data_IF_285914601134
#
_entry.id   IF_285914601134
#
_cell.length_a   1.000
_cell.length_b   1.000
_cell.length_c   1.000
_cell.angle_alpha   90.00
_cell.angle_beta   90.00
_cell.angle_gamma   90.00
#
_symmetry.space_group_name_H-M   'P 1'
#
loop_
_entity.id
_entity.type
_entity.pdbx_description
1 polymer ?
#
# COMPACT_ATOMS: atom_id res chain seq x y z
N UNK A 1 -7.96 30.83 13.83
CA UNK A 1 -7.37 29.72 13.22
C UNK A 1 -8.06 30.12 11.36
N UNK A 2 -6.99 29.35 10.62
CA UNK A 2 -7.11 29.62 9.35
C UNK A 2 -6.95 28.27 8.42
N UNK A 3 -7.60 28.49 7.03
CA UNK A 3 -6.95 27.61 6.16
C UNK A 3 -5.99 28.15 5.72
N UNK A 4 -4.94 27.62 5.07
CA UNK A 4 -3.58 27.84 3.93
C UNK A 4 -3.72 26.74 2.79
N UNK A 5 -3.55 27.20 1.85
CA UNK A 5 -3.35 26.13 1.01
C UNK A 5 -1.64 25.74 0.78
N UNK A 6 -1.13 24.61 0.75
CA UNK A 6 -0.16 23.97 0.95
C UNK A 6 0.45 22.86 -0.23
N UNK A 7 1.83 22.71 -0.11
CA UNK A 7 2.16 21.80 -1.08
C UNK A 7 3.87 21.14 -1.38
N UNK A 8 4.15 20.39 -1.72
CA UNK A 8 5.69 19.89 -1.42
C UNK A 8 6.09 19.91 -2.69
N UNK A 9 7.44 20.78 -2.34
CA UNK A 9 8.21 21.01 -3.87
C UNK A 9 9.59 20.11 -3.76
N UNK A 10 9.91 19.83 -5.10
CA UNK A 10 10.97 18.93 -5.22
C UNK A 10 12.44 19.75 -4.34
N UNK A 11 13.50 19.18 -4.09
CA UNK A 11 14.14 19.87 -3.25
C UNK A 11 15.23 20.56 -3.83
N UNK A 12 15.68 19.81 -4.86
CA UNK A 12 16.88 20.54 -6.02
C UNK A 12 16.04 21.73 -6.91
N UNK A 13 14.95 21.23 -7.34
CA UNK A 13 13.65 22.49 -7.91
C UNK A 13 12.71 23.21 -7.59
N UNK A 14 12.73 23.89 -6.79
CA UNK A 14 11.09 24.86 -6.02
C UNK A 14 10.28 25.18 -7.31
N UNK A 15 10.74 24.95 -8.03
CA UNK A 15 9.41 25.10 -9.12
C UNK A 15 8.71 23.92 -9.39
N UNK A 16 9.02 22.56 -9.23
CA UNK A 16 8.90 21.50 -9.34
C UNK A 16 7.81 20.81 -8.45
N UNK A 17 6.83 19.96 -8.40
CA UNK A 17 6.32 19.27 -7.41
C UNK A 17 6.75 18.43 -7.02
N UNK A 18 7.23 18.05 -5.91
CA UNK A 18 7.77 16.89 -5.20
C UNK A 18 6.40 15.35 -5.97
N UNK A 19 7.78 14.78 -6.15
CA UNK A 19 6.06 13.08 -6.00
C UNK A 19 5.35 12.83 -4.88
N UNK A 20 6.13 13.46 -3.20
CA UNK A 20 5.97 13.13 -2.73
C UNK A 20 3.83 14.34 -2.37
N UNK A 21 4.05 15.10 -2.99
CA UNK A 21 2.91 15.99 -3.40
C UNK A 21 1.80 15.51 -3.23
N UNK A 22 1.43 14.24 -3.99
CA UNK A 22 -0.03 13.33 -3.81
C UNK A 22 -0.40 12.25 -2.55
N UNK A 23 0.88 12.66 -1.63
CA UNK A 23 0.12 12.24 -0.16
C UNK A 23 -0.56 13.32 0.77
N UNK A 24 0.06 14.32 0.06
CA UNK A 24 -0.43 15.99 0.77
C UNK A 24 -2.27 15.64 0.11
N UNK A 25 -2.89 16.39 1.39
CA UNK A 25 -4.19 17.37 1.11
C UNK A 25 -3.49 18.55 1.32
N UNK A 26 -3.74 19.27 -0.13
CA UNK A 26 -3.40 20.63 -0.33
C UNK A 26 -3.87 22.03 0.54
N UNK A 27 -4.82 21.53 1.96
CA UNK A 27 -5.19 22.77 2.53
C UNK A 27 -4.54 22.56 3.77
N UNK A 28 -4.17 23.30 4.51
CA UNK A 28 -3.66 22.72 5.89
C UNK A 28 -4.48 23.75 6.83
N UNK A 29 -4.51 23.71 8.05
CA UNK A 29 -5.14 24.55 9.63
C UNK A 29 -3.59 25.08 10.10
N UNK A 30 -3.61 26.38 9.80
CA UNK A 30 -2.84 27.41 10.29
C UNK A 30 -3.78 28.00 12.02
N UNK A 31 -3.12 28.06 13.19
CA UNK A 31 -3.36 28.15 14.03
C UNK A 31 -2.68 29.33 14.35
N UNK A 32 -2.78 30.31 14.97
CA UNK A 32 -1.86 31.64 15.76
C UNK A 32 -2.12 32.32 16.86
N UNK A 33 -1.39 31.54 17.90
CA UNK A 33 -1.35 32.04 19.25
C UNK A 33 -0.38 32.67 19.97
N UNK A 34 -0.27 33.71 20.21
CA UNK A 34 0.66 34.35 21.40
C UNK A 34 1.85 34.24 20.80
N UNK A 35 2.34 34.48 19.17
CA UNK A 35 3.26 34.64 18.74
C UNK A 35 3.90 33.53 18.33
N UNK A 36 3.63 32.21 18.67
CA UNK A 36 3.70 30.97 17.80
C UNK A 36 2.26 30.56 16.94
N UNK A 37 2.87 30.23 15.52
CA UNK A 37 2.45 29.60 14.65
C UNK A 37 2.34 28.01 14.35
N UNK A 38 1.42 27.12 14.35
CA UNK A 38 0.80 25.81 13.81
C UNK A 38 0.11 25.44 12.88
N UNK A 39 0.90 24.48 12.21
CA UNK A 39 0.60 23.96 10.67
C UNK A 39 0.01 22.49 11.43
N UNK A 40 -1.15 22.39 10.69
CA UNK A 40 -1.15 20.86 10.83
C UNK A 40 -1.93 20.45 9.14
N UNK A 41 -1.17 19.49 8.61
CA UNK A 41 -0.98 18.95 7.28
C UNK A 41 -1.72 17.27 7.71
N UNK A 42 -2.82 17.78 6.57
CA UNK A 42 -3.13 16.09 6.34
C UNK A 42 -2.76 15.73 5.30
N UNK A 43 -2.78 14.19 5.74
CA UNK A 43 -2.01 13.17 4.70
C UNK A 43 -3.15 12.14 4.15
N UNK A 44 -2.96 11.46 3.23
CA UNK A 44 -3.43 10.42 1.93
C UNK A 44 -1.97 9.80 2.10
N UNK A 45 -2.78 8.61 1.78
CA UNK A 45 -1.84 7.54 0.83
C UNK A 45 -1.47 7.87 -0.62
N UNK A 46 -0.16 7.83 -1.04
CA UNK A 46 -0.08 7.76 -2.45
C UNK A 46 -0.68 6.72 -3.06
N UNK A 47 -1.78 6.78 -3.91
CA UNK A 47 -2.19 5.72 -4.96
C UNK A 47 -1.42 5.57 -6.03
N UNK A 48 -1.44 3.97 -7.01
CA UNK A 48 -0.92 4.05 -8.30
C UNK A 48 -1.64 3.09 -8.77
N UNK A 49 -2.34 2.88 -10.18
CA UNK A 49 -3.21 2.27 -10.65
C UNK A 49 -4.03 1.49 -9.47
N UNK A 50 -4.94 1.93 -8.93
CA UNK A 50 -5.96 1.65 -8.32
C UNK A 50 -5.29 0.98 -6.48
N UNK A 51 -4.04 0.91 -6.38
CA UNK A 51 -3.87 0.39 -5.29
C UNK A 51 -3.11 1.85 -4.16
N UNK A 52 -2.73 1.50 -3.37
CA UNK A 52 -1.72 1.89 -2.58
C UNK A 52 -0.44 1.30 -2.38
N UNK A 53 0.32 2.42 -2.81
CA UNK A 53 1.74 2.44 -3.22
C UNK A 53 2.67 2.76 -2.27
N UNK A 54 1.95 3.58 -1.15
CA UNK A 54 3.09 3.61 -0.52
C UNK A 54 2.48 5.12 0.78
N UNK A 55 2.93 5.44 1.75
CA UNK A 55 2.61 6.64 2.91
C UNK A 55 3.72 7.27 3.06
N UNK A 56 3.06 8.16 3.71
CA UNK A 56 4.12 9.44 4.66
C UNK A 56 3.91 9.17 5.99
N UNK A 57 5.15 7.81 6.95
CA UNK A 57 5.51 7.56 8.31
C UNK A 57 5.04 9.03 8.74
N UNK A 58 6.61 9.67 8.76
CA UNK A 58 6.64 10.70 9.42
C UNK A 58 6.85 12.23 8.86
N UNK A 59 7.17 13.22 9.23
CA UNK A 59 7.65 14.27 9.30
C UNK A 59 8.03 15.16 10.05
N UNK A 60 9.42 15.69 9.14
CA UNK A 60 10.03 16.62 10.25
C UNK A 60 10.69 17.92 9.97
N UNK A 61 10.48 18.97 10.84
CA UNK A 61 11.32 19.98 10.18
C UNK A 61 13.04 20.52 11.00
N UNK A 62 13.23 21.10 10.61
CA UNK A 62 14.47 21.65 10.67
C UNK A 62 15.03 22.86 11.42
N UNK A 63 15.97 22.86 12.85
CA UNK A 63 16.29 23.83 13.45
C UNK A 63 17.20 24.00 12.28
N UNK A 64 17.95 25.73 13.08
CA UNK A 64 18.69 26.43 12.83
C UNK A 64 20.33 25.54 12.64
N UNK A 65 20.27 24.88 13.42
CA UNK A 65 21.54 23.88 13.91
C UNK A 65 21.31 22.54 12.70
N UNK A 66 20.49 22.73 12.38
CA UNK A 66 20.27 21.62 11.29
C UNK A 66 19.85 19.90 11.84
N UNK A 67 19.46 20.23 13.53
CA UNK A 67 18.97 19.44 13.77
C UNK A 67 17.33 19.02 13.38
N UNK A 68 16.44 17.93 13.14
CA UNK A 68 15.44 17.26 13.07
C UNK A 68 14.40 17.89 14.22
N UNK A 69 13.68 17.97 14.14
CA UNK A 69 12.43 18.30 14.97
C UNK A 69 11.38 17.05 14.24
N UNK A 70 10.90 16.10 15.26
CA UNK A 70 9.67 15.27 14.89
C UNK A 70 8.35 16.02 14.88
N UNK A 71 7.96 16.00 14.12
CA UNK A 71 6.20 16.26 14.10
C UNK A 71 5.18 15.90 14.82
N UNK A 72 4.22 16.28 15.64
CA UNK A 72 3.46 15.65 16.59
C UNK A 72 1.75 15.08 15.41
N UNK A 73 2.18 13.53 15.26
CA UNK A 73 1.02 13.25 15.05
C UNK A 73 -0.03 12.80 16.23
N UNK A 74 -1.38 13.96 15.06
CA UNK A 74 -2.70 14.02 16.24
C UNK A 74 -3.69 12.65 15.28
N UNK A 75 -3.47 12.29 14.34
CA UNK A 75 -4.58 11.17 13.91
C UNK A 75 -3.66 10.05 13.08
N UNK A 76 -4.43 9.39 13.05
CA UNK A 76 -3.41 7.35 12.00
C UNK A 76 -4.64 7.20 11.24
N UNK A 77 -4.39 6.48 10.48
CA UNK A 77 -5.17 5.21 9.42
C UNK A 77 -4.78 4.34 9.25
N UNK A 78 -5.36 3.32 8.95
CA UNK A 78 -4.72 1.87 8.05
C UNK A 78 -4.95 1.87 6.60
N UNK A 79 -4.16 1.52 5.92
CA UNK A 79 -4.28 1.45 4.40
C UNK A 79 -3.79 0.05 4.39
N UNK A 80 -4.42 -0.52 3.35
CA UNK A 80 -3.43 -2.02 2.71
C UNK A 80 -2.47 -1.79 1.44
N UNK A 81 -1.36 -2.18 1.84
CA UNK A 81 -0.51 -2.20 0.69
C UNK A 81 0.31 -3.36 0.05
N UNK A 82 0.15 -3.73 -0.90
CA UNK A 82 0.26 -5.16 -1.41
C UNK A 82 -0.44 -6.13 -0.22
N UNK A 83 -1.45 -6.11 0.33
CA UNK A 83 -2.13 -7.11 1.60
C UNK A 83 -1.55 -7.05 2.52
N UNK A 84 -0.20 -5.98 3.28
CA UNK A 84 -0.32 -5.76 4.08
C UNK A 84 -1.10 -4.55 4.73
N UNK A 85 -1.42 -4.59 6.47
CA UNK A 85 -2.02 -3.26 6.72
C UNK A 85 -1.37 -2.66 7.08
N UNK A 86 -1.01 -1.10 6.67
CA UNK A 86 0.07 -0.50 7.22
C UNK A 86 -0.42 0.98 7.84
N UNK A 87 -0.21 0.89 9.05
CA UNK A 87 -0.34 2.02 9.69
C UNK A 87 0.12 4.07 8.96
N UNK A 88 -0.44 4.59 9.35
CA UNK A 88 0.27 6.23 9.06
C UNK A 88 -0.58 7.19 9.41
N UNK A 89 -0.15 8.44 9.89
CA UNK A 89 -0.45 9.14 10.18
C UNK A 89 -1.52 10.55 9.15
N UNK A 90 -2.97 10.63 9.53
CA UNK A 90 -3.66 11.31 8.43
C UNK A 90 -3.84 12.72 8.87
N UNK A 91 -3.22 13.15 10.17
CA UNK A 91 -2.77 14.48 10.36
C UNK A 91 -1.36 14.88 11.08
N UNK A 92 -0.64 15.71 10.65
CA UNK A 92 0.24 16.41 11.35
C UNK A 92 0.71 17.44 11.60
N UNK A 93 1.13 17.49 13.04
CA UNK A 93 0.95 18.75 13.23
C UNK A 93 2.65 19.32 13.66
N UNK A 94 3.20 20.47 12.61
CA UNK A 94 4.53 21.31 12.95
C UNK A 94 4.30 22.47 13.44
N UNK A 95 5.56 23.36 13.89
CA UNK A 95 5.68 24.07 14.48
C UNK A 95 6.38 25.18 12.94
N UNK A 96 5.48 26.40 13.14
CA UNK A 96 5.87 27.09 11.66
C UNK A 96 6.10 28.76 12.27
N UNK A 97 6.89 29.64 11.65
CA UNK A 97 7.02 30.72 11.97
C UNK A 97 6.11 32.08 11.52
N UNK A 98 5.39 31.45 10.58
CA UNK A 98 3.80 32.44 10.30
C UNK A 98 4.50 33.12 9.08
N UNK A 99 5.57 33.60 8.40
CA UNK A 99 6.35 34.31 7.62
C UNK A 99 6.67 33.85 6.39
N UNK A 100 7.61 32.55 6.39
CA UNK A 100 8.34 31.98 5.79
C UNK A 100 7.84 30.91 5.11
N UNK A 101 7.48 31.53 3.66
CA UNK A 101 6.60 30.41 2.73
C UNK A 101 6.63 29.01 2.51
N UNK A 102 8.30 28.90 2.40
CA UNK A 102 9.06 28.00 2.14
C UNK A 102 10.02 27.77 3.09
N UNK A 103 9.69 25.86 3.68
CA UNK A 103 10.54 25.90 4.41
C UNK A 103 11.00 24.24 4.17
N UNK A 104 11.97 23.84 4.36
CA UNK A 104 12.83 22.78 3.90
C UNK A 104 12.37 22.04 5.23
N UNK A 105 11.50 20.90 4.63
CA UNK A 105 11.43 19.29 5.70
C UNK A 105 12.32 18.12 5.41
N UNK A 106 11.94 17.29 6.26
CA UNK A 106 12.37 16.04 5.79
C UNK A 106 10.76 15.01 5.89
N UNK A 107 10.70 13.98 4.95
CA UNK A 107 9.78 13.23 4.93
C UNK A 107 10.03 11.52 4.85
N UNK A 108 9.75 11.26 5.89
CA UNK A 108 10.04 9.22 6.09
C UNK A 108 8.82 8.75 5.28
N UNK A 109 9.18 8.20 4.22
CA UNK A 109 8.14 7.52 3.24
C UNK A 109 8.59 6.02 2.82
N UNK A 110 7.61 5.16 3.12
CA UNK A 110 7.24 3.78 2.96
C UNK A 110 6.39 3.93 1.78
N UNK A 111 7.60 3.06 0.61
CA UNK A 111 7.12 2.88 -0.30
C UNK A 111 7.50 1.33 -0.28
N UNK A 112 5.74 0.97 -0.84
CA UNK A 112 5.80 -0.74 -0.93
C UNK A 112 5.98 -1.28 -0.10
N UNK A 113 5.51 -1.15 1.15
CA UNK A 113 6.06 -1.91 2.74
C UNK A 113 7.49 -2.15 2.75
N UNK A 114 8.29 -1.38 2.30
CA UNK A 114 9.82 -1.79 2.00
C UNK A 114 10.56 -1.11 3.06
N UNK A 115 10.16 -0.37 4.07
CA UNK A 115 10.87 0.46 4.84
C UNK A 115 10.66 1.80 4.65
N UNK A 116 10.80 2.68 5.51
CA UNK A 116 10.74 3.76 5.44
C UNK A 116 11.73 4.39 5.44
N UNK A 117 12.34 5.69 4.07
CA UNK A 117 12.75 5.88 3.81
C UNK A 117 13.11 7.81 3.35
N UNK A 118 14.23 8.58 4.22
CA UNK A 118 14.05 10.27 3.84
C UNK A 118 14.56 10.75 3.08
N UNK A 119 13.35 11.55 3.07
CA UNK A 119 12.96 12.51 1.57
C UNK A 119 12.75 14.17 2.05
N UNK A 120 14.26 14.59 2.03
CA UNK A 120 13.85 16.25 2.11
C UNK A 120 13.26 16.64 0.60
N UNK A 121 12.19 17.80 1.00
CA UNK A 121 11.66 18.53 -0.02
C UNK A 121 11.33 19.99 0.69
N UNK A 122 11.14 20.45 0.29
CA UNK A 122 10.31 22.14 0.25
C UNK A 122 8.78 22.52 0.63
N UNK A 123 8.24 22.11 1.91
CA UNK A 123 7.18 23.19 2.11
C UNK A 123 6.66 24.02 1.75
N UNK A 124 5.85 24.56 0.19
CA UNK A 124 5.48 25.95 0.36
C UNK A 124 4.04 25.91 1.11
N UNK A 125 4.46 27.00 1.54
CA UNK A 125 2.66 27.67 2.86
C UNK A 125 2.10 29.11 1.82
N UNK A 126 1.30 29.11 1.56
CA UNK A 126 0.36 30.24 1.25
C UNK A 126 -0.41 30.90 2.00
N UNK A 127 0.07 31.78 2.80
CA UNK A 127 -0.20 32.52 3.80
C UNK A 127 -0.85 33.98 3.09
N UNK A 128 -0.85 34.31 2.04
CA UNK A 128 -1.17 35.74 1.23
C UNK A 128 -2.64 35.19 1.21
N UNK A 129 -2.96 33.76 0.86
CA UNK A 129 -4.14 33.34 0.49
C UNK A 129 -5.21 32.80 1.41
N UNK A 130 -4.43 32.92 3.26
CA UNK A 130 -5.48 32.07 4.10
C UNK A 130 -6.62 32.97 4.26
N UNK A 131 -7.65 32.11 4.53
CA UNK A 131 -9.11 31.87 4.89
C UNK A 131 -9.35 31.88 6.04
N UNK A 132 -10.23 32.98 6.76
CA UNK A 132 -10.70 32.34 8.34
C UNK A 132 -11.62 31.19 8.42
N UNK A 133 -11.49 29.93 9.75
CA UNK A 133 -11.90 29.01 10.02
C UNK A 133 -10.59 27.57 9.26
N UNK A 134 -11.03 26.75 9.18
CA UNK A 134 -10.45 25.80 8.74
C UNK A 134 -11.61 24.77 8.24
N UNK A 135 -11.65 24.44 6.47
CA UNK A 135 -11.97 23.75 5.69
C UNK A 135 -11.07 22.90 4.83
N UNK A 136 -10.67 21.63 5.15
CA UNK A 136 -9.47 20.76 4.87
C UNK A 136 -10.16 20.24 3.12
N UNK A 137 -11.49 20.70 2.80
CA UNK A 137 -11.50 20.01 1.42
C UNK A 137 -12.61 21.18 1.07
N UNK A 138 -12.95 21.71 -0.29
CA UNK A 138 -13.59 22.62 -0.67
C UNK A 138 -14.70 21.91 -1.46
N UNK A 139 -14.42 20.75 -1.95
CA UNK A 139 -15.13 19.94 -2.90
C UNK A 139 -14.75 18.51 -2.84
N UNK A 140 -15.48 17.60 -2.62
CA UNK A 140 -15.43 16.01 -2.48
C UNK A 140 -14.40 15.91 -3.87
N UNK A 141 -13.27 15.18 -3.75
CA UNK A 141 -12.10 14.88 -4.15
C UNK A 141 -12.76 12.93 -4.60
N UNK A 142 -12.99 12.54 -5.83
CA UNK A 142 -12.95 10.89 -6.09
C UNK A 142 -12.43 10.69 -6.96
N UNK A 143 -11.53 11.47 -7.48
CA UNK A 143 -10.20 10.78 -8.22
C UNK A 143 -9.46 9.41 -8.24
N UNK A 144 -8.96 9.23 -7.09
CA UNK A 144 -8.41 8.36 -6.31
C UNK A 144 -9.17 6.91 -6.72
N UNK A 145 -10.39 7.50 -6.41
CA UNK A 145 -11.93 6.01 -6.07
C UNK A 145 -12.23 6.21 -7.43
N UNK A 146 -12.12 6.80 -8.65
CA UNK A 146 -12.50 6.38 -10.02
C UNK A 146 -11.19 5.55 -10.63
N UNK A 147 -10.08 6.10 -10.28
CA UNK A 147 -9.00 5.20 -10.53
C UNK A 147 -8.74 4.09 -10.43
N UNK A 148 -9.13 3.48 -8.90
CA UNK A 148 -9.22 2.39 -8.20
C UNK A 148 -10.71 1.62 -9.11
N UNK A 149 -11.73 1.86 -9.54
CA UNK A 149 -12.92 1.43 -10.01
C UNK A 149 -12.41 1.27 -11.44
N UNK A 150 -11.57 2.00 -12.15
CA UNK A 150 -11.29 2.03 -13.65
C UNK A 150 -10.03 0.57 -13.45
N UNK A 151 -9.25 0.95 -12.85
CA UNK A 151 -8.47 -0.43 -12.21
C UNK A 151 -8.88 -1.43 -12.39
N UNK A 152 -9.65 -2.04 -11.29
CA UNK A 152 -10.71 -2.93 -11.04
C UNK A 152 -11.81 -3.38 -12.15
N UNK A 153 -11.77 -2.87 -13.14
CA UNK A 153 -12.84 -3.12 -13.94
C UNK A 153 -11.92 -3.46 -15.28
N UNK A 154 -10.50 -2.89 -15.09
CA UNK A 154 -10.11 -3.31 -16.65
C UNK A 154 -10.04 -4.82 -17.29
N UNK A 155 -9.72 -5.20 -18.44
CA UNK A 155 -9.49 -6.05 -19.04
C UNK A 155 -8.61 -7.45 -18.12
N UNK A 156 -7.82 -6.71 -17.86
CA UNK A 156 -6.55 -7.83 -17.31
C UNK A 156 -6.56 -7.56 -16.22
N UNK A 157 -7.17 -7.23 -15.07
CA UNK A 157 -7.76 -7.36 -13.27
C UNK A 157 -8.75 -8.72 -14.00
N UNK A 158 -9.61 -8.66 -14.74
CA UNK A 158 -10.65 -9.63 -14.84
C UNK A 158 -10.39 -10.76 -15.83
N UNK A 159 -9.54 -10.98 -16.24
CA UNK A 159 -8.58 -12.06 -16.63
C UNK A 159 -8.01 -12.67 -15.66
N UNK A 160 -7.06 -11.92 -14.92
CA UNK A 160 -6.02 -12.08 -13.61
C UNK A 160 -6.77 -13.01 -12.48
N UNK A 161 -8.02 -12.36 -12.34
CA UNK A 161 -9.27 -12.67 -11.50
C UNK A 161 -9.83 -14.48 -12.05
N UNK A 162 -10.23 -14.34 -12.92
CA UNK A 162 -10.60 -15.78 -13.42
C UNK A 162 -10.29 -17.16 -12.61
N UNK A 163 -9.05 -16.85 -12.50
CA UNK A 163 -8.83 -18.82 -12.36
C UNK A 163 -9.25 -18.44 -10.58
N UNK A 164 -9.99 -17.29 -9.85
CA UNK A 164 -10.56 -17.62 -8.80
C UNK A 164 -12.29 -17.89 -8.97
N UNK A 165 -12.62 -18.51 -7.50
CA UNK A 165 -13.68 -19.15 -7.18
C UNK A 165 -15.19 -17.84 -7.52
N UNK A 166 -16.32 -17.80 -7.52
CA UNK A 166 -17.08 -17.11 -7.66
C UNK A 166 -16.96 -16.65 -5.91
N UNK A 167 -17.53 -17.59 -4.84
CA UNK A 167 -17.41 -17.46 -4.01
C UNK A 167 -16.35 -16.79 -3.30
N UNK A 168 -14.76 -16.64 -3.51
CA UNK A 168 -13.87 -15.98 -3.27
C UNK A 168 -13.70 -14.54 -3.38
N UNK A 169 -14.81 -14.27 -4.43
CA UNK A 169 -14.78 -12.77 -5.07
C UNK A 169 -16.02 -11.80 -4.33
N UNK A 170 -17.02 -12.67 -3.91
CA UNK A 170 -18.36 -11.86 -3.13
C UNK A 170 -17.66 -10.85 -2.20
N UNK A 171 -17.36 -10.20 -1.35
CA UNK A 171 -16.86 -9.27 -0.52
C UNK A 171 -15.56 -8.04 -1.51
N UNK A 172 -15.17 -8.55 -2.39
CA UNK A 172 -14.56 -7.80 -3.52
C UNK A 172 -15.67 -7.03 -4.66
N UNK A 173 -16.37 -8.09 -5.01
CA UNK A 173 -17.61 -7.54 -5.43
C UNK A 173 -18.49 -6.63 -4.97
N UNK A 174 -18.75 -6.90 -3.74
CA UNK A 174 -19.63 -5.86 -2.94
C UNK A 174 -19.16 -4.81 -2.76
N UNK A 175 -17.52 -4.79 -2.53
CA UNK A 175 -16.63 -3.63 -2.13
C UNK A 175 -16.63 -2.93 -3.61
N UNK A 176 -16.46 -3.05 -4.93
CA UNK A 176 -16.69 -2.62 -5.84
C UNK A 176 -18.22 -1.94 -6.34
N UNK A 177 -18.67 -2.60 -5.61
CA UNK A 177 -20.36 -2.18 -6.21
C UNK A 177 -20.79 -0.82 -5.34
N UNK A 178 -20.14 -1.24 -4.11
CA UNK A 178 -20.27 -0.12 -2.96
C UNK A 178 -19.15 0.98 -3.70
N UNK A 179 -18.70 1.25 -3.96
CA UNK A 179 -17.39 2.21 -4.61
C UNK A 179 -18.36 3.02 -5.83
N UNK A 180 -18.78 2.55 -6.54
CA UNK A 180 -19.22 2.66 -7.84
C UNK A 180 -20.69 3.44 -7.33
N UNK A 181 -21.17 2.79 -6.33
CA UNK A 181 -22.68 3.52 -6.03
C UNK A 181 -21.92 5.12 -5.12
N UNK A 182 -20.78 5.11 -4.56
CA UNK A 182 -19.96 6.47 -3.72
C UNK A 182 -19.29 7.26 -4.66
N UNK A 183 -18.89 6.69 -6.07
CA UNK A 183 -18.52 7.71 -7.02
C UNK A 183 -19.84 8.49 -7.64
N UNK A 184 -21.25 7.86 -7.82
CA UNK A 184 -21.53 8.63 -8.79
C UNK A 184 -23.44 9.23 -7.59
N UNK A 185 -22.76 9.19 -5.78
CA UNK A 185 -23.65 9.69 -5.32
C UNK A 185 -22.84 11.43 -5.06
N UNK A 186 -24.03 12.38 -5.28
CA UNK A 186 -23.50 13.65 -5.54
C UNK A 186 -23.32 14.37 -4.12
N UNK A 187 -23.79 14.09 -3.29
CA UNK A 187 -23.99 14.11 -2.15
C UNK A 187 -22.85 12.85 -0.78
N UNK A 188 -22.21 12.63 -1.55
CA UNK A 188 -21.03 11.19 -0.93
C UNK A 188 -20.43 12.61 0.00
N UNK A 189 -19.81 12.24 1.30
CA UNK A 189 -19.02 12.73 2.06
C UNK A 189 -17.18 12.84 1.31
N UNK A 190 -16.36 13.73 1.54
CA UNK A 190 -15.35 12.94 1.49
C UNK A 190 -14.77 11.68 2.44
N UNK A 191 -15.39 11.25 3.19
CA UNK A 191 -15.36 10.42 4.60
C UNK A 191 -15.73 9.21 3.75
N UNK A 192 -16.97 9.08 3.39
CA UNK A 192 -17.42 8.32 2.62
C UNK A 192 -16.87 7.40 1.42
N UNK A 193 -15.78 8.97 0.45
CA UNK A 193 -15.25 8.48 -0.50
C UNK A 193 -14.05 7.64 -0.27
N UNK A 194 -13.36 8.30 0.98
CA UNK A 194 -12.15 7.68 1.46
C UNK A 194 -12.42 5.97 2.04
N UNK A 195 -13.50 6.05 2.75
CA UNK A 195 -13.72 4.78 2.94
C UNK A 195 -13.85 3.67 2.20
N UNK A 196 -15.06 3.94 1.08
CA UNK A 196 -15.20 3.12 0.03
C UNK A 196 -13.93 2.36 -0.66
N UNK A 197 -12.95 4.04 -1.10
CA UNK A 197 -11.75 3.74 -1.33
C UNK A 197 -10.89 2.35 -0.59
N UNK A 198 -10.41 2.72 0.38
CA UNK A 198 -10.14 2.17 1.24
C UNK A 198 -10.21 0.40 1.34
N UNK A 199 -11.89 0.26 1.46
CA UNK A 199 -12.50 -1.25 1.51
C UNK A 199 -12.03 -1.60 0.00
N UNK A 200 -12.90 -1.18 -1.12
CA UNK A 200 -12.39 -1.25 -2.48
C UNK A 200 -10.71 -2.11 -2.57
N UNK A 201 -9.67 -1.17 -2.30
CA UNK A 201 -8.30 -1.80 -1.91
C UNK A 201 -7.70 -2.99 -1.18
N UNK A 202 -8.29 -3.07 -0.07
CA UNK A 202 -8.38 -4.00 1.27
C UNK A 202 -8.49 -5.56 0.22
N UNK A 203 -10.28 -5.21 -0.37
CA UNK A 203 -10.74 -6.58 -0.80
C UNK A 203 -9.50 -6.77 -1.84
N UNK A 204 -9.68 -6.33 -2.80
CA UNK A 204 -8.86 -6.21 -4.22
C UNK A 204 -7.51 -7.09 -3.76
N UNK A 205 -6.45 -6.06 -2.59
CA UNK A 205 -5.42 -6.81 -2.34
C UNK A 205 -5.24 -8.39 -1.78
N UNK A 206 -6.33 -8.52 -1.50
CA UNK A 206 -6.59 -9.98 -0.87
C UNK A 206 -7.27 -10.93 -1.98
N UNK A 207 -7.79 -10.66 -2.85
CA UNK A 207 -8.00 -11.40 -4.44
C UNK A 207 -6.81 -11.46 -5.06
N UNK A 208 -6.12 -10.33 -5.19
CA UNK A 208 -4.80 -10.64 -5.96
C UNK A 208 -3.49 -11.01 -5.03
N UNK A 209 -3.64 -10.86 -3.82
CA UNK A 209 -2.78 -12.18 -3.18
C UNK A 209 -2.67 -14.04 -3.06
N UNK A 210 -4.84 -14.32 -3.33
CA UNK A 210 -5.05 -15.48 -3.76
C UNK A 210 -4.40 -15.99 -5.33
N UNK A 211 -4.49 -14.86 -6.29
CA UNK A 211 -4.08 -15.26 -7.59
C UNK A 211 -3.00 -15.39 -7.36
N UNK A 212 -1.82 -14.55 -6.65
CA UNK A 212 -0.19 -14.90 -6.75
C UNK A 212 0.22 -16.18 -6.57
N UNK A 213 -1.01 -16.32 -5.38
CA UNK A 213 -0.50 -18.12 -4.62
C UNK A 213 -1.37 -18.90 -5.30
N UNK A 214 -2.14 -18.97 -5.89
CA UNK A 214 -2.70 -19.89 -7.04
C UNK A 214 -1.16 -19.97 -8.13
N UNK A 215 -0.80 -18.60 -8.70
CA UNK A 215 0.10 -19.23 -9.44
C UNK A 215 1.54 -20.01 -9.29
N UNK A 216 1.65 -19.38 -7.89
CA UNK A 216 3.28 -20.06 -7.60
C UNK A 216 3.03 -21.01 -7.48
N UNK A 217 1.93 -21.58 -6.68
CA UNK A 217 1.29 -23.30 -6.67
C UNK A 217 1.35 -23.95 -7.91
N UNK A 218 0.73 -23.27 -8.81
CA UNK A 218 1.05 -23.93 -9.89
C UNK A 218 2.45 -24.48 -10.70
N UNK A 219 2.99 -23.15 -10.42
CA UNK A 219 4.77 -23.04 -11.09
C UNK A 219 5.48 -24.49 -10.35
N UNK A 220 5.24 -24.39 -9.06
CA UNK A 220 5.58 -25.31 -7.98
C UNK A 220 5.42 -26.99 -8.31
N UNK A 221 4.34 -27.09 -8.65
CA UNK A 221 3.52 -28.23 -9.32
C UNK A 221 4.25 -28.86 -10.21
N UNK A 222 4.79 -27.56 -11.48
CA UNK A 222 5.35 -27.54 -12.64
C UNK A 222 6.74 -28.07 -12.91
N UNK A 223 7.42 -27.32 -11.56
CA UNK A 223 8.39 -27.80 -11.38
C UNK A 223 9.24 -29.28 -10.57
N UNK A 224 8.06 -29.68 -9.76
CA UNK A 224 8.03 -30.69 -8.73
C UNK A 224 8.04 -31.91 -10.15
N UNK A 225 6.89 -31.89 -10.98
CA UNK A 225 6.70 -32.87 -12.08
C UNK A 225 8.34 -32.99 -13.30
N UNK A 226 8.71 -31.89 -13.24
CA UNK A 226 10.02 -32.01 -13.52
C UNK A 226 11.36 -32.45 -13.24
N UNK A 227 11.30 -31.83 -12.10
CA UNK A 227 12.32 -32.70 -11.00
C UNK A 227 12.55 -33.90 -10.60
N UNK A 228 10.79 -34.74 -10.06
CA UNK A 228 10.70 -36.09 -10.42
C UNK A 228 11.47 -37.20 -11.72
N UNK A 229 10.64 -36.45 -12.90
CA UNK A 229 11.60 -37.08 -14.25
C UNK A 229 12.91 -37.19 -14.38
N UNK A 230 13.36 -35.49 -13.40
CA UNK A 230 14.83 -35.55 -13.76
C UNK A 230 15.92 -37.06 -13.02
N UNK A 231 14.97 -37.19 -11.79
CA UNK A 231 15.20 -38.44 -10.76
C UNK A 231 17.21 -38.56 -9.82
N UNK A 232 16.98 -36.77 -10.20
CA UNK A 232 18.53 -36.33 -9.53
C UNK A 232 18.23 -35.55 -8.04
N UNK A 233 16.81 -36.01 -7.39
CA UNK A 233 16.51 -35.78 -6.17
C UNK A 233 16.22 -37.12 -5.30
N UNK A 234 16.55 -36.33 -3.54
CA UNK A 234 16.04 -37.82 -2.92
C UNK A 234 14.24 -38.19 -3.14
N UNK A 235 13.87 -39.34 -2.86
CA UNK A 235 12.59 -39.46 -2.48
C UNK A 235 12.01 -38.72 -1.69
N UNK A 236 12.66 -38.63 -0.64
CA UNK A 236 12.13 -37.79 0.99
C UNK A 236 11.98 -36.40 0.46
N UNK A 237 13.20 -35.42 -0.31
CA UNK A 237 12.88 -34.33 0.01
C UNK A 237 11.81 -34.40 -1.22
N UNK A 238 11.89 -34.90 -2.38
CA UNK A 238 10.63 -34.61 -3.39
C UNK A 238 9.18 -34.92 -2.75
N UNK A 239 8.99 -35.67 -2.00
CA UNK A 239 7.63 -36.44 -0.70
C UNK A 239 7.39 -35.07 -0.35
N UNK A 240 8.58 -34.07 0.69
CA UNK A 240 8.34 -33.28 1.37
C UNK A 240 7.80 -32.14 0.62
N UNK A 241 8.06 -31.52 -0.51
CA UNK A 241 7.73 -30.82 -1.48
C UNK A 241 6.43 -31.25 -2.35
N UNK A 242 6.32 -31.94 -2.34
CA UNK A 242 4.75 -32.61 -2.99
C UNK A 242 3.99 -32.12 -1.66
N UNK A 243 4.02 -32.56 -0.71
CA UNK A 243 2.96 -32.03 0.76
C UNK A 243 2.82 -31.03 0.62
N UNK A 244 3.44 -30.25 0.87
CA UNK A 244 3.41 -28.58 0.10
C UNK A 244 2.61 -28.23 -0.85
N UNK A 245 2.74 -28.71 -2.10
CA UNK A 245 1.88 -28.22 -2.96
C UNK A 245 0.25 -28.81 -3.09
N UNK A 246 0.09 -30.33 -2.42
CA UNK A 246 -0.95 -30.85 -2.45
C UNK A 246 -1.92 -30.36 -0.91
N UNK A 247 -0.77 -29.63 0.03
CA UNK A 247 -1.94 -28.64 0.86
C UNK A 247 -2.51 -27.30 0.69
N UNK A 248 -1.60 -27.14 -0.43
CA UNK A 248 -1.51 -25.46 -1.38
C UNK A 248 -3.09 -25.57 -2.29
N UNK A 249 -2.82 -26.50 -2.68
CA UNK A 249 -3.94 -26.65 -3.99
C UNK A 249 -5.42 -27.33 -3.13
N UNK A 250 -5.09 -27.82 -1.82
CA UNK A 250 -6.45 -28.08 -1.00
C UNK A 250 -6.92 -27.01 -0.58
N UNK A 251 -5.84 -25.98 -0.28
CA UNK A 251 -6.49 -24.98 0.17
C UNK A 251 -7.15 -23.82 -0.69
N UNK A 252 -6.29 -24.07 -2.26
CA UNK A 252 -7.10 -22.89 -3.38
C UNK A 252 -8.08 -24.09 -3.77
N UNK A 253 -8.60 -24.74 -3.71
CA UNK A 253 -9.73 -25.67 -4.26
C UNK A 253 -10.85 -25.07 -3.34
N UNK A 254 -10.57 -24.82 -2.56
CA UNK A 254 -11.80 -24.36 -1.11
C UNK A 254 -13.14 -23.78 -1.55
N UNK A 255 -14.39 -23.50 -1.48
CA UNK A 255 -15.15 -22.03 -2.16
C UNK A 255 -15.02 -21.37 -1.19
N UNK A 256 -14.84 -21.29 0.06
CA UNK A 256 -14.74 -20.19 0.93
C UNK A 256 -13.25 -20.44 1.49
N UNK A 257 -12.17 -19.13 1.19
CA UNK A 257 -11.27 -19.24 1.09
C UNK A 257 -10.99 -17.79 2.42
N UNK A 258 -10.56 -18.61 3.97
CA UNK A 258 -10.28 -17.25 4.85
C UNK A 258 -8.94 -16.98 4.73
N UNK A 259 -8.92 -15.71 6.07
CA UNK A 259 -7.68 -15.02 6.15
C UNK A 259 -6.63 -16.08 6.43
N UNK A 260 -6.71 -16.85 7.49
CA UNK A 260 -5.90 -18.10 7.70
C UNK A 260 -5.54 -18.37 7.27
N UNK A 261 -6.36 -18.87 5.57
CA UNK A 261 -6.04 -19.80 4.35
C UNK A 261 -5.21 -18.94 3.92
N UNK A 262 -5.51 -17.97 3.85
CA UNK A 262 -4.56 -16.73 3.10
C UNK A 262 -3.20 -16.92 3.54
N UNK A 263 -2.76 -16.56 4.80
CA UNK A 263 -1.64 -16.92 5.67
C UNK A 263 -1.08 -18.12 5.74
N UNK A 264 -1.76 -18.95 5.48
CA UNK A 264 -1.75 -20.84 5.35
C UNK A 264 -0.46 -20.58 4.05
N UNK A 265 -1.36 -20.22 2.83
CA UNK A 265 -0.68 -19.71 1.53
C UNK A 265 0.76 -19.27 1.34
N UNK A 266 0.60 -17.92 2.10
CA UNK A 266 2.00 -17.84 2.05
C UNK A 266 3.00 -18.27 2.89
N UNK A 267 2.58 -18.81 3.81
CA UNK A 267 4.02 -19.53 4.75
C UNK A 267 4.44 -20.84 3.84
N UNK A 268 3.58 -21.81 3.21
CA UNK A 268 4.13 -22.53 2.18
C UNK A 268 5.35 -21.52 1.44
N UNK A 269 4.85 -20.83 1.34
CA UNK A 269 6.40 -20.35 0.35
C UNK A 269 6.62 -20.53 -1.18
N UNK A 270 5.70 -21.00 -1.84
CA UNK A 270 5.52 -21.89 -2.86
C UNK A 270 6.97 -21.24 -4.01
N UNK A 271 7.45 -19.97 -3.81
CA UNK A 271 8.53 -19.78 -4.69
C UNK A 271 9.72 -20.41 -4.42
N UNK A 272 9.84 -20.76 -2.95
CA UNK A 272 11.06 -21.30 -2.66
C UNK A 272 10.93 -22.81 -2.43
N UNK A 273 10.09 -23.84 -2.87
CA UNK A 273 10.34 -24.65 -2.16
C UNK A 273 11.56 -25.50 -3.24
N UNK A 274 11.97 -25.09 -3.98
CA UNK A 274 13.17 -25.69 -4.53
C UNK A 274 14.63 -25.86 -3.75
N UNK A 275 14.30 -24.71 -3.03
CA UNK A 275 15.84 -24.91 -1.50
C UNK A 275 15.43 -26.24 -0.88
N UNK A 276 13.93 -26.81 -0.67
CA UNK A 276 13.77 -28.54 -0.15
C UNK A 276 14.57 -29.16 -0.56
N UNK A 277 15.31 -29.40 -2.17
CA UNK A 277 15.83 -30.22 -2.78
C UNK A 277 16.76 -31.14 -2.59
N UNK A 278 17.08 -32.24 -2.29
CA UNK A 278 18.49 -32.70 -1.81
C UNK A 278 19.06 -33.70 -3.21
N UNK A 279 19.71 -33.56 -3.30
CA UNK A 279 20.72 -34.57 -4.57
C UNK A 279 20.81 -35.87 -4.47
N UNK A 280 20.44 -36.57 -5.02
CA UNK A 280 20.62 -38.34 -4.51
C UNK A 280 21.99 -38.43 -5.39
N UNK A 281 23.05 -38.71 -4.14
CA UNK A 281 24.15 -39.37 -4.19
C UNK A 281 25.04 -40.92 -4.33
N UNK A 282 23.55 -41.55 -4.31
CA UNK A 282 23.87 -43.16 -4.08
C UNK A 282 25.02 -43.66 -4.94
N UNK A 283 24.70 -43.01 -6.56
CA UNK A 283 25.57 -43.84 -7.81
C UNK A 283 26.65 -43.34 -7.71
N UNK A 284 27.21 -41.76 -7.05
CA UNK A 284 28.64 -41.47 -5.89
C UNK A 284 29.61 -42.27 -5.47
N UNK A 285 28.31 -42.83 -4.25
CA UNK A 285 28.95 -43.51 -3.74
C UNK A 285 29.61 -44.70 -3.73
N UNK A 286 28.02 -45.23 -5.08
CA UNK A 286 29.44 -46.55 -5.45
C UNK A 286 30.17 -46.78 -6.72
N UNK A 287 30.42 -45.50 -6.85
CA UNK A 287 31.41 -45.51 -7.78
C UNK A 287 33.42 -44.92 -7.50
N UNK A 288 32.99 -45.01 -6.14
CA UNK A 288 34.16 -44.63 -4.95
C UNK A 288 34.30 -45.71 -4.48
N UNK A 289 33.68 -46.85 -4.31
CA UNK A 289 33.96 -47.81 -3.55
C UNK A 289 34.38 -49.15 -4.77
#
# INVERSE_FOLDING_TARGET
EYTVNVRFLDNNNHEKESMANVCLIGRAKLTEENGTSKLVLNLKPMYRNGNAAGVISQLYTYKNDGDKVKGNVLEKDNVSINGTEVKFPTAIEIGVDGKTKRIKINLNIDAAGQGAHDHDVILEIDYDNKTDGFNPVESVNKDDLNNAINFYNSNAWMESISVIKAKNLEKFNSALEEAIQIKTDNEATQKQVNSALKNLIKEGDRVNTIVIQFRACEQAAGDYRSDLASKKFTDESMNAIKEKIVEGQAILAKEDITDKDIDRLISIDFINLYEMRRYNTSGIKEAIE
#
